data_IF_305543759429
#
_entry.id   IF_305543759429
#
_cell.length_a   1.000
_cell.length_b   1.000
_cell.length_c   1.000
_cell.angle_alpha   90.00
_cell.angle_beta   90.00
_cell.angle_gamma   90.00
#
_symmetry.space_group_name_H-M   'P 1'
#
loop_
_entity.id
_entity.type
_entity.pdbx_description
1 polymer ?
#
# COMPACT_ATOMS: atom_id res chain seq x y z
N UNK A 1 77.46 -33.04 -4.28
CA UNK A 1 75.89 -33.14 -5.36
C UNK A 1 74.80 -32.07 -4.38
N UNK A 2 74.58 -31.03 -4.81
CA UNK A 2 73.55 -30.35 -3.66
C UNK A 2 72.29 -30.95 -3.82
N UNK A 3 71.78 -31.03 -2.26
CA UNK A 3 70.28 -31.29 -2.27
C UNK A 3 69.52 -29.62 -2.64
N UNK A 4 68.42 -30.13 -3.54
CA UNK A 4 67.63 -28.62 -3.49
C UNK A 4 66.04 -29.23 -2.50
N UNK A 5 65.83 -28.16 -1.78
CA UNK A 5 64.74 -28.16 -1.09
C UNK A 5 63.65 -28.35 -1.67
N UNK A 6 62.28 -28.83 -1.71
CA UNK A 6 61.19 -29.17 -1.92
C UNK A 6 60.33 -28.24 -1.36
N UNK A 7 59.84 -27.07 -2.64
CA UNK A 7 58.59 -26.32 -1.86
C UNK A 7 57.61 -26.52 -1.50
N UNK A 8 56.56 -26.08 -0.82
CA UNK A 8 55.32 -27.20 -0.34
C UNK A 8 54.67 -26.29 -1.26
N UNK A 9 53.68 -27.07 -1.85
CA UNK A 9 52.52 -26.69 -3.04
C UNK A 9 51.09 -26.02 -2.55
N UNK A 10 51.80 -24.54 -2.97
CA UNK A 10 50.60 -23.73 -2.74
C UNK A 10 49.25 -24.09 -3.09
N UNK A 11 48.27 -24.69 -2.17
CA UNK A 11 47.03 -24.85 -2.29
C UNK A 11 46.16 -23.39 -2.96
N UNK A 12 46.02 -23.63 -4.19
CA UNK A 12 44.90 -22.86 -4.61
C UNK A 12 43.61 -22.79 -4.11
N UNK A 13 43.16 -22.09 -2.80
CA UNK A 13 41.93 -21.66 -3.03
C UNK A 13 41.24 -21.38 -3.65
N UNK A 14 39.94 -22.06 -4.19
CA UNK A 14 38.79 -21.75 -4.87
C UNK A 14 38.37 -20.43 -5.08
N UNK A 15 38.84 -19.24 -5.73
CA UNK A 15 38.20 -17.93 -6.58
C UNK A 15 36.86 -18.42 -6.72
N UNK A 16 35.43 -18.33 -5.55
CA UNK A 16 34.08 -18.37 -5.41
C UNK A 16 34.17 -16.91 -6.25
N UNK A 17 34.39 -17.33 -7.20
CA UNK A 17 33.58 -15.69 -8.13
C UNK A 17 32.08 -15.90 -7.87
N UNK A 18 31.71 -15.10 -6.68
CA UNK A 18 30.11 -14.60 -6.55
C UNK A 18 29.82 -13.94 -7.45
N UNK A 19 29.59 -14.50 -8.43
CA UNK A 19 28.84 -13.87 -9.57
C UNK A 19 27.00 -13.28 -9.22
N UNK A 20 27.36 -12.06 -9.07
CA UNK A 20 25.99 -11.72 -8.58
C UNK A 20 25.52 -11.67 -9.90
N UNK A 21 24.50 -12.51 -10.19
CA UNK A 21 23.35 -12.68 -10.95
C UNK A 21 23.06 -11.58 -10.09
N UNK A 22 22.93 -10.09 -10.99
CA UNK A 22 21.90 -9.25 -10.79
C UNK A 22 20.51 -10.16 -11.47
N UNK A 23 19.77 -10.91 -11.05
CA UNK A 23 18.49 -10.78 -11.60
C UNK A 23 17.72 -9.98 -12.01
N UNK A 24 17.62 -9.86 -13.18
CA UNK A 24 17.08 -8.73 -13.52
C UNK A 24 15.46 -9.00 -13.33
N UNK A 25 15.67 -7.65 -12.33
CA UNK A 25 14.47 -8.00 -12.04
C UNK A 25 12.80 -7.77 -13.15
N UNK A 26 11.94 -8.78 -13.72
CA UNK A 26 11.49 -7.79 -14.52
C UNK A 26 10.30 -6.57 -14.28
N UNK A 27 10.23 -5.88 -15.03
CA UNK A 27 9.31 -4.99 -14.34
C UNK A 27 7.94 -5.51 -14.36
N UNK A 28 7.48 -5.42 -13.05
CA UNK A 28 5.69 -5.68 -12.69
C UNK A 28 5.00 -5.08 -13.23
N UNK A 29 3.61 -5.26 -13.61
CA UNK A 29 2.09 -4.41 -13.12
C UNK A 29 1.46 -4.86 -12.09
N UNK A 30 1.49 -3.99 -11.52
CA UNK A 30 0.85 -4.05 -9.59
C UNK A 30 -0.23 -3.47 -9.37
N UNK A 31 -1.49 -3.97 -9.01
CA UNK A 31 -2.43 -2.88 -8.70
C UNK A 31 -2.96 -3.25 -7.16
N UNK A 32 -2.70 -2.02 -6.27
CA UNK A 32 -3.11 -2.20 -4.72
C UNK A 32 -4.65 -2.06 -4.86
N UNK A 33 -5.72 -2.67 -4.61
CA UNK A 33 -7.38 -2.23 -4.53
C UNK A 33 -7.22 -2.26 -2.76
N UNK A 34 -7.48 -1.36 -1.94
CA UNK A 34 -8.00 -0.85 -0.59
C UNK A 34 -9.25 -0.83 -0.50
N UNK A 35 -9.69 -1.47 0.43
CA UNK A 35 -10.98 -1.23 1.06
C UNK A 35 -11.20 -0.49 2.33
N UNK A 36 -10.51 0.57 2.26
CA UNK A 36 -10.14 1.85 3.53
C UNK A 36 -10.96 3.28 2.47
N UNK A 37 -11.45 3.66 3.43
CA UNK A 37 -12.05 5.23 3.18
C UNK A 37 -11.09 5.98 3.21
N UNK A 38 -11.55 7.07 2.33
CA UNK A 38 -10.50 8.42 2.21
C UNK A 38 -9.26 8.45 1.51
N UNK A 39 -8.61 9.64 1.19
CA UNK A 39 -7.07 9.63 0.72
C UNK A 39 -6.38 10.19 1.80
N UNK A 40 -7.05 11.09 2.88
CA UNK A 40 -5.97 11.14 4.30
C UNK A 40 -5.54 9.72 4.87
N UNK A 41 -4.48 9.40 5.16
CA UNK A 41 -4.09 8.61 6.27
C UNK A 41 -4.35 8.57 7.34
N UNK A 42 -5.50 7.72 7.35
CA UNK A 42 -7.02 7.44 8.67
C UNK A 42 -6.12 6.54 9.48
N UNK A 43 -6.12 5.41 8.11
CA UNK A 43 -5.30 4.17 8.99
C UNK A 43 -4.25 3.54 8.85
N UNK A 44 -3.20 2.54 9.69
CA UNK A 44 -2.32 1.80 9.30
C UNK A 44 -2.21 0.84 8.17
N UNK A 45 -3.76 0.39 7.66
CA UNK A 45 -3.98 -0.50 6.39
C UNK A 45 -3.62 0.15 5.40
N UNK A 46 -3.99 1.75 5.21
CA UNK A 46 -3.88 2.62 3.94
C UNK A 46 -1.97 3.38 4.19
N UNK A 47 -2.10 3.14 5.58
CA UNK A 47 -0.04 3.65 5.09
C UNK A 47 0.67 2.49 5.01
N UNK A 48 0.33 1.45 5.09
CA UNK A 48 0.69 -0.06 4.56
C UNK A 48 0.86 -0.16 3.44
N UNK A 49 -0.25 0.08 2.75
CA UNK A 49 -0.72 -0.15 1.19
C UNK A 49 0.14 0.75 -0.06
N UNK A 50 0.23 2.29 0.99
CA UNK A 50 0.50 3.42 0.43
C UNK A 50 2.43 3.00 0.58
N UNK A 51 2.97 2.78 1.49
CA UNK A 51 4.48 2.20 1.72
C UNK A 51 4.99 1.15 0.65
N UNK A 52 3.87 0.54 0.77
CA UNK A 52 4.44 -1.13 -0.53
C UNK A 52 4.36 -0.69 -1.55
N UNK A 53 3.03 -0.09 -2.13
CA UNK A 53 3.46 0.59 -3.52
C UNK A 53 4.06 1.83 -3.86
N UNK A 54 4.93 2.34 -2.87
CA UNK A 54 5.50 3.23 -2.89
C UNK A 54 7.22 2.58 -3.06
N UNK A 55 6.96 1.10 -2.06
CA UNK A 55 8.37 0.54 -2.47
C UNK A 55 8.69 -0.08 -3.96
N UNK A 56 7.64 -0.79 -4.32
CA UNK A 56 7.39 -1.33 -5.59
C UNK A 56 7.83 -0.49 -6.20
N UNK A 57 7.43 0.85 -6.44
CA UNK A 57 7.22 1.83 -7.59
C UNK A 57 8.84 2.27 -7.80
N UNK A 58 9.16 2.21 -6.61
CA UNK A 58 10.89 2.70 -6.54
C UNK A 58 11.83 1.70 -6.78
N UNK A 59 11.35 0.26 -7.01
CA UNK A 59 12.41 -1.04 -7.81
C UNK A 59 11.78 -0.94 -8.84
N UNK A 60 11.27 0.18 -9.97
CA UNK A 60 10.84 0.13 -11.41
C UNK A 60 9.86 -0.81 -11.49
N UNK A 61 8.96 -1.33 -11.06
CA UNK A 61 7.02 -1.57 -11.03
C UNK A 61 6.75 -0.82 -11.42
N UNK A 62 5.31 -0.75 -12.44
CA UNK A 62 4.46 0.16 -12.47
C UNK A 62 3.46 -0.89 -11.57
N UNK A 63 3.28 0.87 -10.76
CA UNK A 63 1.85 0.28 -9.34
C UNK A 63 0.92 1.28 -9.99
N UNK A 64 -0.36 0.68 -9.55
CA UNK A 64 -1.47 1.90 -9.76
C UNK A 64 -2.47 1.74 -8.59
N UNK A 65 -3.24 2.41 -7.91
CA UNK A 65 -3.96 2.46 -6.80
C UNK A 65 -5.25 2.28 -7.08
N UNK A 66 -6.40 1.39 -6.38
CA UNK A 66 -7.90 1.82 -6.37
C UNK A 66 -8.29 1.76 -5.03
N UNK A 67 -8.72 3.07 -4.88
CA UNK A 67 -9.15 3.43 -3.43
C UNK A 67 -10.63 3.64 -3.63
N UNK A 68 -11.21 4.28 -2.54
CA UNK A 68 -12.47 4.33 -2.02
C UNK A 68 -12.37 6.11 -1.64
N UNK A 69 -12.55 7.60 -2.24
CA UNK A 69 -12.84 8.50 -1.83
C UNK A 69 -13.93 9.37 -1.42
N UNK A 70 -13.68 10.47 -0.61
CA UNK A 70 -15.29 11.59 -0.80
C UNK A 70 -14.72 12.57 -1.74
N UNK A 71 -15.30 13.01 -2.78
CA UNK A 71 -15.91 13.99 -2.90
C UNK A 71 -14.76 15.79 -2.48
N UNK A 72 -15.10 15.68 -1.17
CA UNK A 72 -14.45 16.45 -0.35
C UNK A 72 -13.09 16.74 -0.19
N UNK A 73 -12.29 15.81 -0.72
CA UNK A 73 -10.78 15.32 -0.37
C UNK A 73 -10.58 15.72 -1.65
N UNK A 74 -11.19 15.83 -2.65
CA UNK A 74 -10.49 15.95 -3.89
C UNK A 74 -9.80 17.44 -4.65
N UNK A 75 -10.38 18.25 -3.43
CA UNK A 75 -9.63 19.60 -3.62
C UNK A 75 -8.01 19.91 -3.50
N UNK A 76 -7.78 19.41 -2.78
CA UNK A 76 -6.37 19.01 -2.92
C UNK A 76 -5.37 18.46 -3.20
N UNK A 77 -6.14 17.49 -4.28
CA UNK A 77 -5.59 16.54 -5.33
C UNK A 77 -5.37 17.55 -6.49
N UNK A 78 -4.05 17.57 -6.94
CA UNK A 78 -3.26 17.86 -8.61
C UNK A 78 -3.96 16.99 -9.72
N UNK A 79 -4.15 18.07 -10.75
CA UNK A 79 -4.46 17.08 -12.17
C UNK A 79 -5.28 15.79 -11.93
N UNK A 80 -6.66 16.34 -11.39
CA UNK A 80 -7.45 15.16 -11.34
C UNK A 80 -8.26 14.91 -12.19
N UNK A 81 -8.99 13.99 -12.78
CA UNK A 81 -9.68 13.53 -13.59
C UNK A 81 -10.97 12.91 -13.20
N UNK A 82 -12.27 13.56 -13.71
CA UNK A 82 -13.51 12.81 -13.02
C UNK A 82 -14.27 12.08 -14.42
N UNK A 83 -14.20 10.98 -14.59
CA UNK A 83 -15.63 10.10 -15.46
C UNK A 83 -16.74 9.42 -14.71
N UNK A 84 -17.75 9.37 -15.46
CA UNK A 84 -18.73 8.35 -15.01
C UNK A 84 -19.00 7.58 -15.74
N UNK A 85 -18.68 6.43 -15.04
CA UNK A 85 -18.81 4.66 -15.32
C UNK A 85 -20.13 4.14 -14.82
N UNK A 86 -20.46 3.47 -15.81
CA UNK A 86 -21.72 2.52 -15.33
C UNK A 86 -21.12 1.07 -15.02
N UNK A 87 -22.02 1.07 -13.39
CA UNK A 87 -21.81 -0.17 -12.59
C UNK A 87 -22.64 -1.18 -12.91
N UNK A 88 -22.57 -2.34 -12.70
CA UNK A 88 -23.29 -3.27 -12.72
C UNK A 88 -23.65 -4.26 -11.27
N UNK A 89 -24.81 -3.97 -11.06
CA UNK A 89 -25.11 -4.31 -9.55
C UNK A 89 -25.75 -5.73 -9.74
N UNK A 90 -24.83 -6.95 -9.00
CA UNK A 90 -25.69 -8.17 -9.19
C UNK A 90 -26.98 -8.84 -8.61
N UNK A 91 -27.59 -7.60 -8.17
CA UNK A 91 -29.05 -7.82 -7.73
C UNK A 91 -30.14 -7.61 -8.45
N UNK A 92 -30.31 -6.76 -9.74
CA UNK A 92 -30.92 -5.96 -10.33
C UNK A 92 -30.61 -5.95 -11.88
N UNK A 93 -31.87 -7.08 -12.63
CA UNK A 93 -31.40 -7.25 -14.23
C UNK A 93 -31.33 -6.55 -14.76
N UNK A 94 -31.84 -5.19 -14.23
CA UNK A 94 -32.69 -3.79 -15.32
C UNK A 94 -32.00 -2.25 -14.71
N UNK A 95 -31.20 -1.80 -15.04
CA UNK A 95 -30.33 -0.30 -14.83
C UNK A 95 -29.23 -0.43 -13.93
N UNK A 96 -28.16 -0.29 -14.86
CA UNK A 96 -26.55 -0.15 -14.20
C UNK A 96 -26.78 1.32 -14.00
N UNK A 97 -26.42 0.85 -12.94
CA UNK A 97 -26.16 2.53 -11.76
C UNK A 97 -24.38 3.25 -12.44
N UNK A 98 -24.85 4.81 -12.85
CA UNK A 98 -23.47 5.40 -12.85
C UNK A 98 -23.37 6.07 -11.52
N UNK A 99 -21.32 6.19 -11.54
CA UNK A 99 -20.75 6.44 -9.98
C UNK A 99 -19.51 7.10 -10.74
N UNK A 100 -19.43 8.12 -10.31
CA UNK A 100 -17.87 8.67 -10.46
C UNK A 100 -16.84 7.87 -9.84
N UNK A 101 -15.96 8.10 -11.54
CA UNK A 101 -14.46 7.15 -10.40
C UNK A 101 -13.41 8.41 -10.95
N UNK A 102 -12.37 8.86 -10.33
CA UNK A 102 -11.38 10.10 -10.43
C UNK A 102 -9.95 9.23 -10.89
N UNK A 103 -9.15 9.83 -11.73
CA UNK A 103 -8.00 9.70 -11.61
C UNK A 103 -6.59 10.89 -11.53
N UNK A 104 -5.93 10.56 -10.99
CA UNK A 104 -5.00 11.38 -10.50
C UNK A 104 -3.62 10.54 -10.40
N UNK A 105 -1.90 11.39 -10.25
CA UNK A 105 -1.34 10.87 -9.51
C UNK A 105 -0.67 11.45 -8.50
N UNK A 106 -0.66 10.78 -7.69
CA UNK A 106 -0.05 11.11 -5.86
C UNK A 106 1.14 12.01 -6.19
N UNK A 107 1.64 13.20 -5.50
CA UNK A 107 2.61 13.88 -5.85
C UNK A 107 4.04 13.53 -5.00
N UNK A 108 3.84 12.08 -4.34
CA UNK A 108 5.12 11.63 -3.96
C UNK A 108 5.94 10.76 -4.89
N UNK A 109 7.40 10.94 -4.57
CA UNK A 109 8.29 10.70 -5.39
C UNK A 109 8.45 9.15 -5.25
N UNK A 110 8.17 8.00 -5.94
CA UNK A 110 7.79 7.95 -6.96
C UNK A 110 6.15 8.29 -7.08
N UNK A 111 5.99 8.85 -8.72
CA UNK A 111 4.54 9.34 -8.38
C UNK A 111 3.46 7.80 -8.84
N UNK A 112 2.52 7.66 -7.96
CA UNK A 112 1.60 7.05 -7.77
C UNK A 112 0.61 7.22 -9.16
N UNK A 113 0.17 6.18 -9.99
CA UNK A 113 -1.28 6.53 -10.31
C UNK A 113 -2.46 5.86 -9.66
N UNK A 114 -3.56 6.89 -8.94
CA UNK A 114 -4.44 6.34 -8.06
C UNK A 114 -5.81 6.28 -8.92
N UNK A 115 -6.39 5.35 -8.88
CA UNK A 115 -8.13 5.69 -9.65
C UNK A 115 -8.68 5.65 -7.84
N UNK A 116 -9.85 5.94 -8.06
CA UNK A 116 -10.01 6.57 -6.51
C UNK A 116 -11.74 6.46 -7.05
N UNK A 117 -12.84 5.77 -6.60
CA UNK A 117 -14.08 5.43 -6.08
C UNK A 117 -15.19 6.31 -5.68
N UNK A 118 -15.76 7.32 -6.05
CA UNK A 118 -16.47 8.34 -4.84
C UNK A 118 -17.57 6.88 -4.33
N UNK A 119 -17.22 7.30 -3.24
CA UNK A 119 -18.03 6.47 -1.88
C UNK A 119 -19.85 6.76 -1.86
N UNK A 120 -20.09 7.90 -2.27
CA UNK A 120 -21.56 8.26 -1.97
C UNK A 120 -22.03 7.68 -2.96
N UNK A 121 -21.76 7.35 -4.01
CA UNK A 121 -21.78 6.55 -5.18
C UNK A 121 -21.89 4.73 -5.28
N UNK A 122 -20.66 4.71 -4.65
CA UNK A 122 -20.39 3.49 -4.31
C UNK A 122 -21.66 3.01 -3.28
N UNK A 123 -22.25 3.47 -2.45
CA UNK A 123 -22.71 2.96 -2.06
C UNK A 123 -24.52 3.02 -2.28
N UNK A 124 -25.18 3.74 -3.16
CA UNK A 124 -25.98 3.87 -3.62
C UNK A 124 -25.91 2.31 -4.67
N UNK A 125 -25.09 2.25 -5.16
CA UNK A 125 -25.05 0.72 -6.29
C UNK A 125 -24.95 -0.77 -5.02
N UNK A 126 -24.15 -0.45 -4.44
CA UNK A 126 -23.74 -1.74 -3.36
C UNK A 126 -24.16 -1.22 -2.00
N UNK A 127 -25.56 -1.14 -1.71
CA UNK A 127 -25.73 -0.72 -0.54
C UNK A 127 -25.42 -1.88 0.93
N UNK A 128 -24.61 -1.16 1.76
CA UNK A 128 -24.58 -2.05 2.92
C UNK A 128 -25.51 -2.43 3.61
N UNK A 129 -26.33 -3.63 3.31
CA UNK A 129 -26.88 -4.73 3.65
C UNK A 129 -26.91 -5.52 4.47
N UNK A 130 -25.13 -5.40 4.43
CA UNK A 130 -24.50 -6.57 5.65
C UNK A 130 -24.10 -5.50 7.02
N UNK A 131 -24.08 -4.36 6.72
CA UNK A 131 -23.70 -3.51 8.12
C UNK A 131 -25.05 -2.83 9.33
N UNK A 132 -25.93 -4.15 9.20
CA UNK A 132 -26.87 -3.59 10.56
C UNK A 132 -26.55 -2.61 11.59
N UNK A 133 -27.36 -1.85 12.07
CA UNK A 133 -27.34 -1.13 13.18
C UNK A 133 -26.61 -2.08 14.29
N UNK A 134 -27.00 -3.25 14.79
CA UNK A 134 -26.48 -4.07 15.78
C UNK A 134 -24.64 -4.57 15.41
N UNK A 135 -24.76 -4.33 14.25
CA UNK A 135 -23.44 -4.34 13.51
C UNK A 135 -22.17 -2.86 14.08
N UNK A 136 -22.75 -1.72 14.45
CA UNK A 136 -21.73 -0.74 14.85
C UNK A 136 -21.88 -0.84 16.00
N UNK A 137 -22.63 -0.88 17.04
CA UNK A 137 -22.28 -0.97 18.34
C UNK A 137 -20.88 -2.10 19.26
N UNK A 138 -21.26 -3.63 17.86
CA UNK A 138 -20.78 -4.20 18.47
C UNK A 138 -19.08 -4.25 17.59
N UNK A 139 -18.68 -3.87 16.93
CA UNK A 139 -17.53 -2.64 16.41
C UNK A 139 -16.86 -2.33 16.93
N UNK A 140 -18.23 -1.04 17.52
CA UNK A 140 -17.02 -0.23 18.36
C UNK A 140 -16.54 -0.93 20.19
N UNK A 141 -17.81 -1.51 20.16
CA UNK A 141 -17.31 -2.70 21.42
C UNK A 141 -15.69 -3.50 21.53
N UNK A 142 -16.02 -3.73 19.86
CA UNK A 142 -14.67 -4.75 19.81
C UNK A 142 -13.27 -4.04 19.63
N UNK A 143 -13.69 -2.35 19.13
CA UNK A 143 -12.37 -1.71 19.13
C UNK A 143 -11.84 -1.23 20.34
N UNK A 144 -12.86 -0.82 21.26
CA UNK A 144 -12.83 -0.48 22.41
C UNK A 144 -11.99 -1.37 23.36
N UNK A 145 -12.44 -2.76 23.21
CA UNK A 145 -11.57 -3.85 23.65
C UNK A 145 -10.17 -4.61 22.93
N UNK A 146 -10.00 -4.03 21.65
CA UNK A 146 -8.80 -4.10 20.76
C UNK A 146 -8.05 -3.40 21.65
N UNK A 147 -8.37 -1.77 21.93
CA UNK A 147 -7.84 -0.20 22.38
C UNK A 147 -7.55 -0.90 24.05
N UNK A 148 -8.19 -1.41 24.87
CA UNK A 148 -8.22 -1.60 26.18
C UNK A 148 -7.17 -2.86 26.27
N UNK A 149 -6.91 -3.95 25.65
CA UNK A 149 -5.54 -4.50 25.60
C UNK A 149 -4.47 -4.07 25.03
N UNK A 150 -4.28 -2.83 25.71
CA UNK A 150 -3.15 -2.31 25.57
C UNK A 150 -2.14 -3.23 25.65
N UNK A 151 -1.47 -4.25 25.40
CA UNK A 151 0.14 -4.20 25.33
C UNK A 151 0.89 -4.20 26.43
N UNK A 152 0.94 -5.37 26.87
CA UNK A 152 2.12 -6.86 27.56
C UNK A 152 3.42 -6.19 26.88
N UNK A 153 4.26 -5.10 27.37
CA UNK A 153 5.60 -4.52 26.39
C UNK A 153 6.41 -5.39 26.93
N UNK A 154 5.97 -6.47 25.67
CA UNK A 154 7.06 -7.87 24.74
C UNK A 154 8.20 -6.89 24.08
N UNK A 155 8.24 -5.57 23.98
CA UNK A 155 8.91 -4.79 22.92
C UNK A 155 9.98 -4.20 23.77
N UNK A 156 11.62 -4.43 23.96
CA UNK A 156 12.60 -3.28 24.65
C UNK A 156 11.94 -2.23 24.55
N UNK A 157 12.34 -1.02 25.81
CA UNK A 157 12.01 0.08 25.68
C UNK A 157 12.68 0.66 24.72
N UNK A 158 13.30 0.62 23.86
CA UNK A 158 14.37 1.38 23.00
C UNK A 158 14.01 1.11 21.62
N UNK A 159 12.92 0.42 21.21
CA UNK A 159 12.27 0.73 19.94
C UNK A 159 11.38 1.75 19.41
N UNK A 160 11.05 2.59 20.38
CA UNK A 160 10.40 4.14 19.98
C UNK A 160 11.65 5.05 19.61
N UNK A 161 11.63 4.50 18.30
CA UNK A 161 12.17 5.71 16.91
C UNK A 161 11.76 6.86 17.49
N UNK A 162 12.37 7.94 17.92
CA UNK A 162 12.37 9.47 17.88
C UNK A 162 12.49 10.00 16.45
N UNK A 163 11.07 10.30 16.47
CA UNK A 163 11.06 10.99 15.09
C UNK A 163 10.64 12.46 15.45
N UNK A 164 11.74 13.36 16.29
CA UNK A 164 11.19 14.80 16.08
C UNK A 164 11.48 14.89 14.74
N UNK A 165 10.19 15.28 13.93
CA UNK A 165 9.97 15.72 12.59
C UNK A 165 10.63 17.19 12.82
N UNK A 166 11.94 17.88 12.32
CA UNK A 166 12.03 19.09 12.73
C UNK A 166 11.03 20.15 11.74
N UNK A 167 10.23 21.00 12.08
CA UNK A 167 9.87 21.49 11.22
C UNK A 167 10.79 23.12 10.90
N UNK A 168 10.84 22.66 9.74
CA UNK A 168 11.74 24.07 9.34
C UNK A 168 10.76 24.42 7.78
N UNK A 169 10.56 25.80 8.00
CA UNK A 169 9.95 26.45 6.31
C UNK A 169 10.37 26.25 5.25
#
# INVERSE_FOLDING_TARGET
MPFQPIVPAHSLAPTVSTSNTILSSTPMRIFVVQSAHGLSPSSGGYKANLYLATSLARRGHRVRMLVFCWRRELPSVPNITEEWVQWKSGTKEEGGMEGRVYRFEWEREPRLEVVAIELEDYWKVYPNEGMHESNKEDWVERLKEWLEVTLEPSFPPDYWYNYRVPLYC
#
